data_IF_666526534956
#
_entry.id   IF_666526534956
#
_cell.length_a   1.000
_cell.length_b   1.000
_cell.length_c   1.000
_cell.angle_alpha   90.00
_cell.angle_beta   90.00
_cell.angle_gamma   90.00
#
_symmetry.space_group_name_H-M   'P 1'
#
loop_
_entity.id
_entity.type
_entity.pdbx_description
1 polymer ?
#
# COMPACT_ATOMS: atom_id res chain seq x y z
N UNK A 1 37.28 -25.25 2.54
CA UNK A 1 36.35 -25.02 3.54
C UNK A 1 35.91 -23.73 3.09
N UNK A 2 34.30 -23.25 2.89
CA UNK A 2 34.05 -21.27 2.37
C UNK A 2 33.45 -21.31 3.41
N UNK A 3 34.23 -20.49 3.85
CA UNK A 3 33.32 -19.23 5.42
C UNK A 3 32.23 -19.14 4.55
N UNK A 4 30.82 -19.04 5.25
CA UNK A 4 29.65 -18.89 4.92
C UNK A 4 29.18 -17.95 5.43
N UNK A 5 29.63 -16.50 5.06
CA UNK A 5 29.66 -14.93 5.43
C UNK A 5 28.23 -14.36 5.70
N UNK A 6 27.43 -14.79 6.89
CA UNK A 6 26.09 -14.37 7.08
C UNK A 6 26.25 -12.71 7.06
N UNK A 7 25.45 -12.34 5.83
CA UNK A 7 25.39 -10.79 5.43
C UNK A 7 24.72 -9.96 6.71
N UNK A 8 25.54 -8.80 6.69
CA UNK A 8 25.41 -8.07 7.95
C UNK A 8 23.33 -8.22 8.02
N UNK A 9 22.71 -8.17 9.31
CA UNK A 9 21.47 -8.01 9.03
C UNK A 9 20.72 -6.74 9.62
N UNK A 10 20.79 -5.95 8.19
CA UNK A 10 20.46 -4.36 8.84
C UNK A 10 18.66 -4.37 8.88
N UNK A 11 18.34 -4.08 10.36
CA UNK A 11 16.62 -3.41 10.20
C UNK A 11 16.27 -2.45 10.05
N UNK A 12 15.04 -1.99 9.94
CA UNK A 12 15.01 -0.26 9.87
C UNK A 12 13.48 -0.85 11.06
N UNK A 13 13.11 0.55 11.27
CA UNK A 13 12.15 0.94 11.85
C UNK A 13 11.51 2.00 11.30
N UNK A 14 9.98 1.93 10.62
CA UNK A 14 8.88 3.00 10.16
C UNK A 14 8.46 3.23 11.44
N UNK A 15 8.54 4.74 11.49
CA UNK A 15 7.58 5.64 12.24
C UNK A 15 6.25 6.60 11.40
N UNK A 16 5.14 6.19 11.95
CA UNK A 16 3.80 7.03 11.02
C UNK A 16 3.15 8.05 12.25
N UNK A 17 2.98 9.22 11.87
CA UNK A 17 2.77 10.28 13.09
C UNK A 17 1.60 11.29 11.99
N UNK A 18 0.53 11.29 12.23
CA UNK A 18 -0.39 9.89 12.96
C UNK A 18 -0.16 9.03 12.21
N UNK A 19 -0.67 7.97 12.89
CA UNK A 19 -0.87 6.35 11.84
C UNK A 19 -1.63 6.71 10.99
N UNK A 20 -1.51 6.07 9.81
CA UNK A 20 -2.22 6.11 8.72
C UNK A 20 -3.66 5.54 8.70
N UNK A 21 -4.39 5.78 8.73
CA UNK A 21 -6.02 4.82 8.98
C UNK A 21 -6.81 4.67 7.16
N UNK A 22 -6.67 3.81 7.34
CA UNK A 22 -7.82 3.06 6.04
C UNK A 22 -9.17 3.24 6.61
N UNK A 23 -10.30 3.90 5.76
CA UNK A 23 -11.40 3.92 5.71
C UNK A 23 -11.91 3.06 5.22
N UNK A 24 -12.75 1.76 5.61
CA UNK A 24 -13.38 0.90 4.86
C UNK A 24 -14.67 1.18 4.95
N UNK A 25 -15.64 2.15 5.50
CA UNK A 25 -16.85 2.28 5.46
C UNK A 25 -17.02 3.39 4.92
N UNK A 26 -17.09 4.08 3.83
CA UNK A 26 -16.86 5.32 2.88
C UNK A 26 -17.89 4.56 1.88
N UNK A 27 -19.05 5.09 1.32
CA UNK A 27 -20.23 4.82 0.42
C UNK A 27 -19.51 5.40 -0.99
N UNK A 28 -19.87 4.53 -2.15
CA UNK A 28 -19.43 4.65 -3.19
C UNK A 28 -19.56 6.16 -3.23
N UNK A 29 -18.14 6.75 -4.13
CA UNK A 29 -18.14 7.95 -4.09
C UNK A 29 -17.42 8.96 -3.38
N UNK A 30 -17.39 8.34 -1.99
CA UNK A 30 -17.18 8.91 -1.39
C UNK A 30 -15.53 9.15 -1.24
N UNK A 31 -14.81 10.30 -0.73
CA UNK A 31 -13.29 10.12 -0.18
C UNK A 31 -12.78 10.84 1.22
N UNK A 32 -11.81 9.93 1.92
CA UNK A 32 -11.14 10.06 2.93
C UNK A 32 -9.75 11.26 2.83
N UNK A 33 -9.47 11.86 3.52
CA UNK A 33 -8.05 12.65 3.40
C UNK A 33 -7.14 12.59 4.68
N UNK A 34 -6.20 12.41 4.61
CA UNK A 34 -5.12 12.20 5.82
C UNK A 34 -3.93 12.77 5.20
N UNK A 35 -3.41 13.68 6.38
CA UNK A 35 -2.00 14.08 6.24
C UNK A 35 -1.30 13.47 7.72
N UNK A 36 -0.30 12.84 6.98
CA UNK A 36 1.00 12.33 7.99
C UNK A 36 2.46 11.84 7.73
N UNK A 37 3.13 11.89 8.54
CA UNK A 37 4.93 11.88 8.28
C UNK A 37 5.23 10.50 8.30
N UNK A 38 5.75 10.22 7.63
CA UNK A 38 7.06 8.66 7.87
C UNK A 38 8.12 8.93 7.67
N UNK A 39 8.73 8.26 9.08
CA UNK A 39 9.93 8.68 9.30
C UNK A 39 10.98 6.52 9.45
N UNK A 40 11.77 6.79 8.65
CA UNK A 40 12.54 5.62 8.30
C UNK A 40 13.97 5.48 9.08
N UNK A 41 13.92 4.70 9.98
CA UNK A 41 15.16 5.14 10.92
C UNK A 41 15.90 3.41 11.07
N UNK A 42 17.38 3.35 10.18
CA UNK A 42 17.93 2.38 10.26
C UNK A 42 18.75 1.47 11.33
N UNK A 43 19.17 0.75 11.52
CA UNK A 43 20.22 0.16 12.60
C UNK A 43 21.59 0.52 12.52
N UNK A 44 21.98 1.56 11.19
CA UNK A 44 22.84 2.29 11.28
C UNK A 44 22.95 3.87 11.80
N UNK A 45 21.98 4.23 11.97
CA UNK A 45 21.44 5.48 12.36
C UNK A 45 21.15 6.71 11.19
N UNK A 46 21.14 6.20 10.37
CA UNK A 46 20.34 6.90 8.91
C UNK A 46 19.22 7.04 9.19
N UNK A 47 18.04 8.14 9.32
CA UNK A 47 17.29 8.60 9.52
C UNK A 47 17.02 9.06 8.21
N UNK A 48 15.15 8.88 7.70
CA UNK A 48 14.75 10.20 6.21
C UNK A 48 13.45 10.11 7.19
N UNK A 49 13.24 11.52 6.27
CA UNK A 49 11.23 11.88 7.33
C UNK A 49 10.97 12.56 5.90
N UNK A 50 9.29 11.97 5.56
CA UNK A 50 8.44 12.55 3.95
C UNK A 50 7.49 12.73 5.47
N UNK A 51 6.80 13.95 4.89
CA UNK A 51 5.06 13.91 4.76
C UNK A 51 4.31 13.66 3.46
N UNK A 52 3.16 12.76 3.93
CA UNK A 52 2.51 12.31 2.81
C UNK A 52 0.93 12.97 3.01
N UNK A 53 0.28 13.46 2.11
CA UNK A 53 -1.08 13.47 2.06
C UNK A 53 -1.93 12.89 0.88
N UNK A 54 -2.53 11.90 1.65
CA UNK A 54 -3.12 10.57 1.06
C UNK A 54 -4.59 11.00 0.86
N UNK A 55 -5.16 10.79 0.20
CA UNK A 55 -6.60 10.78 -0.89
C UNK A 55 -6.98 9.74 -0.86
N UNK A 56 -8.43 8.78 -0.40
CA UNK A 56 -8.50 7.63 -0.65
C UNK A 56 -10.04 7.67 -1.00
N UNK A 57 -10.49 7.14 -2.25
CA UNK A 57 -11.69 7.53 -2.76
C UNK A 57 -12.76 6.11 -2.96
N UNK A 58 -13.66 5.48 -2.24
CA UNK A 58 -14.30 4.47 -2.87
C UNK A 58 -15.30 4.52 -4.00
N UNK A 59 -14.39 3.96 -4.95
CA UNK A 59 -15.47 3.83 -5.95
C UNK A 59 -16.28 2.68 -6.47
N UNK A 60 -17.02 1.89 -5.88
CA UNK A 60 -17.92 0.72 -5.37
C UNK A 60 -17.47 -0.53 -5.80
N UNK A 61 -17.92 -1.24 -5.75
CA UNK A 61 -17.68 -2.96 -5.60
C UNK A 61 -17.87 -3.21 -7.40
N UNK A 62 -17.18 -3.99 -7.72
CA UNK A 62 -17.06 -5.12 -9.11
C UNK A 62 -16.26 -5.91 -9.32
N UNK A 63 -16.90 -6.87 -10.19
CA UNK A 63 -16.20 -8.46 -10.34
C UNK A 63 -14.91 -8.24 -11.67
N UNK A 64 -13.41 -9.18 -11.04
CA UNK A 64 -12.74 -8.86 -11.18
C UNK A 64 -12.26 -9.85 -11.61
N UNK A 65 -11.13 -10.47 -12.77
CA UNK A 65 -10.42 -11.64 -12.44
C UNK A 65 -8.97 -11.25 -13.12
N UNK A 66 -8.53 -11.98 -11.79
CA UNK A 66 -6.72 -12.10 -12.03
C UNK A 66 -6.32 -13.32 -11.95
N UNK A 67 -5.20 -13.81 -12.33
CA UNK A 67 -4.69 -15.23 -12.56
C UNK A 67 -5.22 -16.04 -11.29
N UNK A 68 -5.33 -15.53 -10.28
CA UNK A 68 -5.77 -16.79 -9.10
C UNK A 68 -7.06 -16.82 -9.02
N UNK A 69 -8.14 -16.67 -9.61
CA UNK A 69 -9.26 -16.59 -10.08
C UNK A 69 -10.34 -15.18 -10.24
N UNK A 70 -12.05 -15.06 -9.90
CA UNK A 70 -12.53 -14.51 -10.29
C UNK A 70 -13.33 -13.73 -8.73
N UNK A 71 -13.18 -12.32 -8.27
CA UNK A 71 -13.50 -12.37 -7.30
C UNK A 71 -14.75 -11.05 -7.09
N UNK A 72 -15.70 -10.94 -5.93
CA UNK A 72 -16.01 -9.24 -6.10
C UNK A 72 -15.09 -8.60 -5.41
N UNK A 73 -14.69 -7.39 -6.10
CA UNK A 73 -13.80 -6.44 -5.11
C UNK A 73 -14.36 -5.11 -5.15
N UNK A 74 -13.63 -4.52 -3.75
CA UNK A 74 -13.72 -2.89 -3.30
C UNK A 74 -12.45 -2.36 -4.24
N UNK A 75 -13.03 -1.22 -5.24
CA UNK A 75 -13.03 -0.75 -6.14
C UNK A 75 -12.30 0.67 -5.61
N UNK A 76 -10.92 0.94 -5.18
CA UNK A 76 -10.41 2.01 -4.13
C UNK A 76 -9.47 2.80 -4.88
N UNK A 77 -9.31 4.20 -5.54
CA UNK A 77 -8.77 5.18 -5.69
C UNK A 77 -7.38 5.62 -4.60
N UNK A 78 -6.29 5.56 -4.56
CA UNK A 78 -5.62 6.33 -3.55
C UNK A 78 -4.79 7.14 -4.33
N UNK A 79 -4.47 8.24 -4.13
CA UNK A 79 -4.00 9.48 -4.57
C UNK A 79 -3.17 9.81 -3.25
N UNK A 80 -1.60 10.35 -3.58
CA UNK A 80 -0.96 11.15 -2.67
C UNK A 80 -0.03 12.01 -2.95
N UNK A 81 0.47 12.76 -2.59
CA UNK A 81 1.41 14.07 -2.53
C UNK A 81 2.55 13.87 -1.03
N UNK A 82 3.79 13.24 -2.02
CA UNK A 82 4.54 13.07 -0.89
C UNK A 82 5.74 14.25 -1.08
N UNK A 83 6.13 14.65 0.28
CA UNK A 83 6.78 15.30 0.15
C UNK A 83 8.33 15.13 0.95
N UNK A 84 9.15 15.38 0.21
CA UNK A 84 10.56 15.09 0.92
C UNK A 84 11.44 16.10 1.60
N UNK A 85 12.64 16.49 2.23
CA UNK A 85 12.93 17.26 2.57
C UNK A 85 13.71 18.01 1.57
N UNK A 86 13.91 17.78 0.29
CA UNK A 86 14.07 18.44 -1.06
C UNK A 86 12.82 19.42 -0.92
N UNK A 87 11.76 19.41 -0.76
CA UNK A 87 10.72 19.77 -0.73
C UNK A 87 10.19 20.37 -2.24
N UNK A 88 10.45 19.63 -2.98
CA UNK A 88 9.83 18.89 -4.21
C UNK A 88 7.98 17.82 -4.26
N UNK A 89 7.41 18.24 -4.21
CA UNK A 89 6.38 17.62 -3.81
C UNK A 89 6.40 16.22 -5.14
N UNK A 90 6.09 15.09 -5.10
CA UNK A 90 5.87 14.31 -5.73
C UNK A 90 4.62 13.76 -5.69
N UNK A 91 3.56 12.95 -7.04
CA UNK A 91 2.44 13.33 -7.03
C UNK A 91 2.26 11.51 -7.44
N UNK A 92 1.12 10.54 -6.53
CA UNK A 92 0.89 9.43 -7.14
C UNK A 92 -0.52 9.39 -7.07
N UNK A 93 -0.72 8.56 -8.40
CA UNK A 93 -2.39 7.81 -8.29
C UNK A 93 -2.62 6.35 -8.33
N UNK A 94 -2.94 5.69 -7.65
CA UNK A 94 -2.96 3.90 -8.00
C UNK A 94 -4.68 3.26 -7.73
N UNK A 95 -4.87 3.14 -8.95
CA UNK A 95 -6.28 2.51 -8.94
C UNK A 95 -6.21 0.94 -8.00
N UNK A 96 -6.56 0.73 -6.99
CA UNK A 96 -6.27 -0.39 -6.36
C UNK A 96 -8.19 -1.54 -5.76
N UNK A 97 -8.16 -3.08 -6.17
CA UNK A 97 -9.18 -3.62 -5.77
C UNK A 97 -8.60 -4.59 -4.41
N UNK A 98 -9.39 -4.42 -3.74
CA UNK A 98 -9.35 -5.68 -2.46
C UNK A 98 -10.69 -6.23 -2.69
N UNK A 99 -10.27 -7.69 -2.75
CA UNK A 99 -11.27 -8.46 -2.32
C UNK A 99 -11.85 -8.28 -1.10
N UNK A 100 -13.55 -8.40 -1.22
CA UNK A 100 -14.29 -8.72 -0.55
C UNK A 100 -14.76 -9.61 0.33
N UNK A 101 -15.05 -9.24 1.60
CA UNK A 101 -14.73 -10.32 3.12
C UNK A 101 -13.04 -10.48 3.31
N UNK A 102 -12.31 -10.57 2.84
CA UNK A 102 -11.01 -10.61 3.27
C UNK A 102 -9.93 -9.85 3.29
N UNK A 103 -10.32 -8.63 2.38
CA UNK A 103 -9.66 -7.30 2.17
C UNK A 103 -7.83 -7.98 1.48
N UNK A 104 -7.68 -9.16 1.00
CA UNK A 104 -6.26 -9.05 0.05
C UNK A 104 -6.61 -8.33 -1.46
N UNK A 105 -5.35 -7.59 -1.59
CA UNK A 105 -4.82 -6.80 -2.74
C UNK A 105 -5.19 -7.53 -3.96
N UNK A 106 -6.22 -7.80 -4.98
CA UNK A 106 -6.27 -8.49 -6.19
C UNK A 106 -5.21 -8.20 -7.57
N UNK A 107 -5.73 -6.87 -7.23
CA UNK A 107 -4.88 -6.04 -8.33
C UNK A 107 -5.10 -4.73 -7.81
N UNK A 108 -3.26 -3.79 -8.52
CA UNK A 108 -3.04 -2.75 -8.23
C UNK A 108 -2.53 -2.01 -9.72
N UNK A 109 -2.94 -0.76 -10.10
CA UNK A 109 -2.75 0.15 -10.68
C UNK A 109 -2.20 1.24 -11.07
N UNK A 110 -1.01 1.78 -11.34
CA UNK A 110 -0.48 3.23 -11.80
C UNK A 110 -0.34 3.26 -12.87
N UNK A 111 0.08 4.84 -13.59
CA UNK A 111 0.12 5.12 -14.73
C UNK A 111 1.27 4.16 -15.60
N UNK A 112 2.29 4.02 -14.64
CA UNK A 112 3.58 3.02 -15.10
C UNK A 112 3.55 1.70 -14.94
N UNK A 113 2.82 1.53 -14.02
CA UNK A 113 3.14 -0.32 -13.62
C UNK A 113 1.48 -0.94 -13.08
N UNK A 114 1.81 -2.07 -13.23
CA UNK A 114 0.55 -2.92 -12.05
C UNK A 114 1.21 -3.93 -11.50
N UNK A 115 0.19 -4.58 -10.51
CA UNK A 115 0.66 -5.94 -10.00
C UNK A 115 -1.03 -6.55 -10.12
N UNK A 116 -0.46 -7.82 -9.98
CA UNK A 116 -1.81 -8.91 -9.86
C UNK A 116 -1.52 -9.82 -8.94
N UNK A 117 -2.60 -10.19 -7.91
CA UNK A 117 -2.38 -11.40 -7.49
C UNK A 117 -2.48 -12.67 -8.03
N UNK A 118 -1.86 -13.47 -7.90
CA UNK A 118 -1.39 -14.56 -8.64
C UNK A 118 -1.75 -15.83 -8.08
N UNK A 119 -1.67 -16.22 -6.64
CA UNK A 119 -1.59 -16.94 -5.91
C UNK A 119 -1.65 -16.68 -4.75
N UNK A 120 -2.45 -17.33 -3.53
CA UNK A 120 -1.81 -17.09 -1.83
C UNK A 120 -2.97 -18.36 -1.69
N UNK A 121 -2.42 -18.07 0.11
CA UNK A 121 -3.48 -19.17 1.09
C UNK A 121 -3.01 -18.00 2.23
N UNK A 122 -5.09 -17.87 3.24
CA UNK A 122 -5.17 -17.42 4.13
C UNK A 122 -5.28 -18.59 5.21
N UNK A 123 -4.64 -18.23 5.85
CA UNK A 123 -5.10 -19.61 7.10
C UNK A 123 -5.19 -21.12 6.62
N UNK A 124 -4.41 -21.28 5.90
CA UNK A 124 -3.96 -22.69 4.88
C UNK A 124 -5.25 -23.10 3.93
N UNK A 125 -5.86 -21.78 3.87
CA UNK A 125 -7.01 -21.87 2.63
C UNK A 125 -6.67 -21.46 1.62
N UNK A 126 -6.43 -21.69 -0.35
CA UNK A 126 -6.15 -21.66 -0.93
C UNK A 126 -6.99 -20.19 -1.74
N UNK A 127 -6.77 -18.98 -1.34
CA UNK A 127 -7.65 -17.96 -2.38
C UNK A 127 -7.28 -17.95 -3.44
#
# INVERSE_FOLDING_TARGET
>A
EAETTTPPTTSATVVLAPFKLNRWDLAAGQSFEQSYSSTVEDSRGFSSSQSLELKTTYLGTETITVPAGTYTACRVLEESVETSGLGVPVRSAETQWYALGNGILLRAESDDSFQEFIRGTVNGVAQ
#
